data_IF_975696460532
#
_entry.id   IF_975696460532
#
_cell.length_a   1.000
_cell.length_b   1.000
_cell.length_c   1.000
_cell.angle_alpha   90.00
_cell.angle_beta   90.00
_cell.angle_gamma   90.00
#
_symmetry.space_group_name_H-M   'P 1'
#
loop_
_entity.id
_entity.type
_entity.pdbx_description
1 polymer ?
#
# COMPACT_ATOMS: atom_id res chain seq x y z
N UNK A 1 5.33 14.25 12.76
CA UNK A 1 5.03 13.24 12.49
C UNK A 1 5.99 11.69 12.35
N UNK A 2 5.51 11.14 12.83
CA UNK A 2 6.73 9.88 12.65
C UNK A 2 6.79 9.27 11.34
N UNK A 3 8.16 9.36 10.81
CA UNK A 3 8.21 9.31 9.66
C UNK A 3 8.17 7.46 9.17
N UNK A 4 7.01 7.36 8.19
CA UNK A 4 6.82 5.43 8.07
C UNK A 4 7.62 4.81 7.02
N UNK A 5 7.87 3.91 7.37
CA UNK A 5 9.20 3.18 6.36
C UNK A 5 8.52 2.89 5.27
N UNK A 6 9.28 2.86 4.46
CA UNK A 6 8.61 2.37 2.76
C UNK A 6 9.18 0.84 3.10
N UNK A 7 7.86 -0.08 2.40
CA UNK A 7 8.26 -1.26 2.47
C UNK A 7 8.95 -1.68 1.05
N UNK A 8 9.32 -2.71 0.94
CA UNK A 8 9.34 -3.73 -0.33
C UNK A 8 8.39 -3.77 -1.05
N UNK A 9 8.46 -4.29 -2.02
CA UNK A 9 7.41 -5.12 -2.79
C UNK A 9 6.55 -6.21 -2.16
N UNK A 10 6.98 -6.97 -1.89
CA UNK A 10 6.47 -8.57 -1.41
C UNK A 10 6.38 -8.07 0.01
N UNK A 11 6.33 -6.74 1.08
CA UNK A 11 5.80 -6.93 1.92
C UNK A 11 5.11 -6.06 1.36
N UNK A 12 5.15 -5.23 0.97
CA UNK A 12 3.46 -4.31 0.33
C UNK A 12 2.95 -4.80 -0.01
N UNK A 13 2.90 -5.93 -0.82
CA UNK A 13 1.77 -7.23 -1.27
C UNK A 13 0.97 -7.82 -0.30
N UNK A 14 1.94 -8.18 0.80
CA UNK A 14 0.98 -8.84 1.92
C UNK A 14 0.32 -7.84 2.71
N UNK A 15 1.11 -6.60 2.79
CA UNK A 15 -0.16 -5.25 3.55
C UNK A 15 -1.12 -5.26 2.88
N UNK A 16 -1.27 -5.23 1.22
CA UNK A 16 -2.22 -4.80 0.83
C UNK A 16 -3.52 -5.89 0.73
N UNK A 17 -3.20 -7.21 1.10
CA UNK A 17 -3.88 -8.41 1.01
C UNK A 17 -4.37 -8.03 2.72
N UNK A 18 -3.85 -7.46 3.72
CA UNK A 18 -4.22 -7.40 4.69
C UNK A 18 -5.20 -6.41 5.19
N UNK A 19 -4.82 -5.20 4.45
CA UNK A 19 -5.87 -3.99 4.46
C UNK A 19 -6.96 -4.20 3.74
N UNK A 20 -7.30 -5.12 2.69
CA UNK A 20 -8.36 -5.10 1.85
C UNK A 20 -9.04 -6.72 2.86
N UNK A 21 -8.65 -7.55 3.25
CA UNK A 21 -9.58 -8.65 4.32
C UNK A 21 -10.91 -7.62 5.47
N UNK A 22 -11.83 -8.60 4.81
CA UNK A 22 -13.03 -7.72 5.70
C UNK A 22 -13.13 -8.06 6.80
N UNK A 23 -12.57 -8.89 7.70
CA UNK A 23 -12.28 -9.17 9.13
C UNK A 23 -11.01 -9.14 9.70
N UNK A 24 -10.80 -8.46 11.01
CA UNK A 24 -9.60 -8.08 11.64
C UNK A 24 -9.60 -9.20 12.95
N UNK A 25 -8.43 -9.95 13.43
CA UNK A 25 -7.41 -10.07 12.94
C UNK A 25 -7.62 -11.22 11.82
N UNK A 26 -6.48 -10.75 11.20
CA UNK A 26 -6.30 -11.42 9.85
C UNK A 26 -5.61 -12.68 9.58
N UNK A 27 -6.24 -14.17 9.79
CA UNK A 27 -5.19 -15.09 10.19
C UNK A 27 -3.70 -15.79 9.15
N UNK A 28 -3.11 -15.96 9.82
CA UNK A 28 -1.93 -16.53 8.34
C UNK A 28 -2.08 -17.23 7.19
N UNK A 29 -3.10 -18.01 7.74
CA UNK A 29 -3.48 -18.89 6.63
C UNK A 29 -4.10 -17.99 5.46
N UNK A 30 -5.51 -17.40 5.73
CA UNK A 30 -6.05 -16.37 4.98
C UNK A 30 -4.83 -15.52 4.11
N UNK A 31 -3.67 -14.86 4.52
CA UNK A 31 -2.79 -14.37 3.76
C UNK A 31 -1.82 -15.37 2.93
N UNK A 32 -1.47 -16.39 3.71
CA UNK A 32 -0.89 -17.20 2.55
C UNK A 32 -1.79 -17.95 1.22
N UNK A 33 -3.06 -17.87 1.63
CA UNK A 33 -3.43 -18.23 0.70
C UNK A 33 -4.07 -17.71 -0.78
N UNK A 34 -3.86 -16.13 -0.10
CA UNK A 34 -3.75 -15.04 -0.77
C UNK A 34 -2.63 -14.39 -1.77
N UNK A 35 -1.56 -14.85 -1.26
CA UNK A 35 -0.40 -14.47 -1.60
C UNK A 35 0.92 -15.62 -2.07
N UNK A 36 0.66 -16.81 -1.62
CA UNK A 36 1.69 -17.91 -2.19
C UNK A 36 1.57 -18.31 -3.43
N UNK A 37 0.36 -18.64 -4.30
CA UNK A 37 -0.03 -19.39 -5.52
C UNK A 37 0.53 -18.05 -6.72
N UNK A 38 -0.15 -16.79 -6.38
CA UNK A 38 0.36 -15.32 -7.33
C UNK A 38 1.68 -15.33 -7.68
N UNK A 39 2.29 -15.34 -6.42
CA UNK A 39 3.77 -14.73 -6.61
C UNK A 39 4.82 -16.03 -6.17
N UNK A 40 4.16 -17.15 -6.12
CA UNK A 40 5.28 -18.18 -6.51
C UNK A 40 6.09 -18.73 -5.17
N UNK A 41 5.14 -18.33 -3.61
CA UNK A 41 6.04 -17.73 -2.35
C UNK A 41 5.74 -19.10 -2.23
N UNK A 42 6.84 -19.37 -1.16
CA UNK A 42 6.66 -20.68 -0.16
C UNK A 42 5.88 -19.37 1.60
N UNK A 43 5.34 -20.82 2.17
CA UNK A 43 4.46 -20.26 3.42
C UNK A 43 5.29 -19.35 4.21
N UNK A 44 6.81 -20.11 4.43
CA UNK A 44 7.96 -19.90 4.98
C UNK A 44 8.36 -18.13 5.14
N UNK A 45 8.18 -18.29 3.56
CA UNK A 45 8.50 -16.63 3.09
C UNK A 45 7.43 -15.83 3.66
N UNK A 46 6.25 -16.32 3.36
CA UNK A 46 5.46 -15.31 3.65
C UNK A 46 5.23 -14.84 5.39
N UNK A 47 5.42 -16.15 6.54
CA UNK A 47 5.76 -15.54 7.70
C UNK A 47 7.06 -14.89 7.77
N UNK A 48 7.69 -14.76 7.42
CA UNK A 48 9.02 -14.22 7.64
C UNK A 48 8.97 -12.17 7.19
N UNK A 49 8.18 -12.30 5.83
CA UNK A 49 7.41 -11.21 5.62
C UNK A 49 6.83 -10.38 6.62
N UNK A 50 6.12 -11.41 6.94
CA UNK A 50 4.73 -10.92 8.29
C UNK A 50 5.48 -10.51 9.80
N UNK A 51 6.81 -11.55 9.67
CA UNK A 51 7.66 -10.87 11.49
C UNK A 51 8.37 -9.68 11.05
N UNK A 52 8.85 -9.07 9.32
CA UNK A 52 9.36 -8.36 9.40
C UNK A 52 8.26 -6.85 9.89
N UNK A 53 7.05 -6.97 8.91
CA UNK A 53 6.25 -6.16 9.00
C UNK A 53 5.91 -5.58 10.25
N UNK A 54 5.91 -6.59 11.41
CA UNK A 54 5.80 -6.46 13.11
C UNK A 54 6.76 -5.83 13.50
N UNK A 55 7.96 -6.09 13.08
CA UNK A 55 9.31 -5.18 13.62
C UNK A 55 9.07 -3.87 13.05
N UNK A 56 8.99 -3.63 12.27
CA UNK A 56 8.81 -2.11 11.21
C UNK A 56 7.04 -1.42 12.04
N UNK A 57 6.42 -2.42 12.65
CA UNK A 57 5.54 -1.17 13.63
C UNK A 57 4.62 -1.48 12.51
N UNK A 58 3.86 -2.20 11.54
CA UNK A 58 2.78 -1.96 10.46
C UNK A 58 1.84 -2.95 11.01
N UNK A 59 2.00 -4.22 11.68
CA UNK A 59 1.12 -5.10 12.32
C UNK A 59 1.35 -5.35 13.61
N UNK A 60 0.25 -5.60 14.17
CA UNK A 60 -0.01 -6.16 15.67
C UNK A 60 -0.14 -7.69 15.11
N UNK A 61 1.05 -8.92 15.97
CA UNK A 61 0.56 -10.25 15.77
C UNK A 61 -0.07 -10.59 16.98
N UNK A 62 -1.27 -11.38 17.15
CA UNK A 62 -1.70 -11.98 17.89
C UNK A 62 -2.24 -13.63 17.89
N UNK A 63 -2.57 -14.55 18.83
CA UNK A 63 -2.99 -15.85 18.84
C UNK A 63 -4.42 -15.86 18.52
N UNK A 64 -4.60 -16.19 17.84
CA UNK A 64 -6.01 -16.74 17.17
C UNK A 64 -6.52 -18.29 17.65
N UNK A 65 -6.55 -18.72 18.70
CA UNK A 65 -6.76 -20.43 18.25
C UNK A 65 -5.60 -21.01 18.69
N UNK A 66 -5.01 -21.64 17.41
CA UNK A 66 -3.37 -22.12 17.51
C UNK A 66 -2.70 -21.71 16.43
N UNK A 67 -3.29 -20.59 15.67
CA UNK A 67 -2.95 -19.85 14.55
C UNK A 67 -2.49 -18.16 15.37
N UNK A 68 -1.34 -17.98 14.26
CA UNK A 68 -1.40 -16.53 14.40
C UNK A 68 -2.17 -15.34 13.78
N UNK A 69 -2.51 -14.30 13.95
CA UNK A 69 -3.22 -13.39 12.97
C UNK A 69 -2.97 -11.77 13.11
N UNK A 70 -3.41 -11.23 12.68
CA UNK A 70 -2.48 -9.93 12.71
C UNK A 70 -3.34 -8.53 12.03
N UNK A 71 -3.02 -7.78 12.87
CA UNK A 71 -4.26 -6.39 12.88
C UNK A 71 -3.17 -5.52 12.07
N UNK A 72 -4.02 -4.67 11.13
CA UNK A 72 -3.23 -3.46 10.72
C UNK A 72 -2.63 -2.08 11.84
N UNK A 73 -1.48 -1.75 12.38
CA UNK A 73 -1.38 -0.55 13.26
C UNK A 73 -1.57 0.53 12.43
N UNK A 74 -0.66 0.76 10.45
CA UNK A 74 -1.02 2.19 9.81
C UNK A 74 -2.31 1.46 8.79
N UNK A 75 -2.63 2.55 8.54
CA UNK A 75 -3.86 2.21 7.20
C UNK A 75 -2.91 2.48 6.42
N UNK A 76 -4.12 2.09 5.29
CA UNK A 76 -3.28 1.73 3.56
C UNK A 76 -3.86 3.43 3.35
N UNK A 77 -4.41 3.73 3.36
CA UNK A 77 -4.43 5.60 3.18
C UNK A 77 -3.61 6.42 3.55
N UNK A 78 -3.17 5.80 4.94
CA UNK A 78 -1.51 6.63 5.51
C UNK A 78 -0.82 6.54 5.21
N UNK A 79 -0.13 5.32 4.72
CA UNK A 79 0.88 4.54 3.94
C UNK A 79 1.10 5.54 2.42
N UNK A 80 0.00 5.29 1.58
CA UNK A 80 0.16 5.67 0.24
C UNK A 80 0.43 7.50 0.54
N UNK A 81 -0.53 8.09 1.24
CA UNK A 81 0.00 9.47 1.57
C UNK A 81 1.76 10.16 1.42
N UNK A 82 2.08 9.08 2.04
CA UNK A 82 3.35 9.12 3.14
C UNK A 82 4.23 8.76 1.55
N UNK A 83 3.96 7.21 1.22
CA UNK A 83 4.95 6.86 0.21
C UNK A 83 4.81 7.53 -1.15
N UNK A 84 3.80 8.11 -1.62
CA UNK A 84 3.29 9.13 -2.74
C UNK A 84 4.13 10.08 -2.56
N UNK A 85 4.35 10.78 -1.36
CA UNK A 85 5.03 12.33 -1.18
C UNK A 85 6.46 12.11 -1.42
N UNK A 86 6.83 10.76 -0.40
CA UNK A 86 7.92 10.32 -1.01
C UNK A 86 8.45 10.26 -2.49
N UNK A 87 7.92 9.39 -2.77
CA UNK A 87 7.98 9.31 -4.47
C UNK A 87 8.20 10.48 -5.00
N UNK A 88 7.32 11.07 -5.02
CA UNK A 88 7.25 12.97 -5.31
C UNK A 88 8.67 13.63 -5.41
N UNK A 89 8.14 13.49 -4.10
CA UNK A 89 9.66 14.38 -3.79
C UNK A 89 11.28 13.71 -4.30
N UNK A 90 11.65 12.30 -4.13
CA UNK A 90 12.61 11.58 -4.99
C UNK A 90 13.14 11.70 -6.18
N UNK A 91 11.68 11.10 -6.59
CA UNK A 91 11.98 11.13 -8.12
C UNK A 91 11.98 12.27 -9.21
N UNK A 92 10.62 13.20 -8.80
CA UNK A 92 10.60 14.25 -9.50
C UNK A 92 10.58 15.69 -8.82
N UNK A 93 11.15 15.36 -8.05
CA UNK A 93 11.70 17.12 -7.32
C UNK A 93 10.20 17.55 -6.68
N UNK A 94 9.44 16.89 -6.57
CA UNK A 94 7.98 17.49 -5.84
C UNK A 94 7.14 17.76 -7.17
N UNK A 95 7.45 17.96 -8.27
CA UNK A 95 6.81 18.20 -9.30
C UNK A 95 5.62 17.15 -10.00
N UNK A 96 4.97 17.59 -9.32
CA UNK A 96 3.15 16.67 -9.95
C UNK A 96 3.12 16.68 -11.53
N UNK A 97 3.56 18.02 -12.40
CA UNK A 97 3.23 18.15 -13.44
C UNK A 97 4.12 16.80 -14.46
N UNK A 98 5.56 17.13 -13.52
CA UNK A 98 6.49 16.24 -15.00
C UNK A 98 6.34 14.82 -13.91
N UNK A 99 5.25 14.47 -12.76
CA UNK A 99 4.60 12.77 -12.79
C UNK A 99 3.84 12.57 -13.64
N UNK A 100 2.68 13.24 -14.15
CA UNK A 100 1.99 13.24 -15.17
C UNK A 100 1.80 13.12 -16.34
N UNK A 101 3.15 14.12 -17.15
CA UNK A 101 3.96 14.21 -18.29
C UNK A 101 4.77 13.03 -18.25
N UNK A 102 4.83 12.08 -17.50
CA UNK A 102 6.17 11.36 -17.53
C UNK A 102 4.83 9.80 -17.71
N UNK A 103 3.77 9.80 -17.00
CA UNK A 103 3.05 8.77 -17.29
C UNK A 103 2.20 8.71 -18.32
N UNK A 104 1.56 10.22 -18.69
CA UNK A 104 0.97 10.37 -20.35
C UNK A 104 2.27 9.93 -21.22
N UNK A 105 3.62 10.23 -21.16
CA UNK A 105 4.21 9.49 -22.20
C UNK A 105 4.13 8.28 -21.45
N UNK A 106 4.67 7.71 -20.83
CA UNK A 106 4.54 5.86 -20.53
C UNK A 106 3.51 4.99 -21.14
N UNK A 107 2.68 6.39 -21.89
CA UNK A 107 0.66 5.19 -22.12
C UNK A 107 -0.21 4.45 -20.88
N UNK A 108 0.33 5.32 -19.53
CA UNK A 108 0.15 4.82 -18.55
C UNK A 108 -1.57 5.06 -17.91
N UNK A 109 -1.20 6.40 -18.67
CA UNK A 109 -2.70 7.35 -18.38
C UNK A 109 -3.46 7.68 -19.79
N UNK A 110 -4.88 7.06 -19.87
CA UNK A 110 -5.71 7.18 -20.93
C UNK A 110 -6.72 8.68 -20.77
N UNK A 111 -7.37 9.25 -22.08
CA UNK A 111 -7.94 10.37 -21.60
C UNK A 111 -9.02 10.12 -20.78
N UNK A 112 -9.35 9.08 -20.26
CA UNK A 112 -10.35 8.71 -19.49
C UNK A 112 -9.64 9.32 -17.85
N UNK A 113 -8.71 8.47 -17.68
CA UNK A 113 -8.34 9.46 -16.42
C UNK A 113 -7.87 10.42 -16.71
N UNK A 114 -7.39 11.06 -17.57
CA UNK A 114 -7.18 12.35 -17.28
C UNK A 114 -8.50 13.77 -17.15
N UNK A 115 -9.36 12.70 -17.77
CA UNK A 115 -11.28 13.48 -17.77
C UNK A 115 -11.09 13.67 -15.68
N UNK A 116 -10.83 12.35 -15.51
CA UNK A 116 -11.14 11.41 -14.20
C UNK A 116 -10.36 12.72 -13.24
N UNK A 117 -9.33 12.93 -13.55
CA UNK A 117 -8.09 13.95 -12.70
C UNK A 117 -8.39 15.06 -12.72
N UNK A 118 -9.05 16.38 -14.06
CA UNK A 118 -9.76 17.59 -13.99
C UNK A 118 -10.69 17.61 -13.04
N UNK A 119 -11.63 16.58 -13.34
CA UNK A 119 -13.26 16.41 -12.99
C UNK A 119 -12.74 16.50 -10.97
N UNK A 120 -11.69 15.84 -10.67
CA UNK A 120 -11.19 15.89 -9.13
C UNK A 120 -10.60 17.18 -8.98
N UNK A 121 -9.74 17.84 -9.50
CA UNK A 121 -9.27 19.08 -9.48
C UNK A 121 -10.19 19.88 -8.73
N UNK A 122 -11.02 20.11 -10.09
CA UNK A 122 -11.85 21.29 -9.98
C UNK A 122 -13.05 20.85 -8.82
N UNK A 123 -13.68 19.83 -8.28
CA UNK A 123 -13.95 19.72 -7.05
C UNK A 123 -13.31 19.97 -5.90
N UNK A 124 -11.90 19.95 -5.59
CA UNK A 124 -11.07 20.25 -4.99
C UNK A 124 -10.92 21.84 -4.44
N UNK A 125 -11.02 22.17 -5.87
CA UNK A 125 -10.90 23.88 -6.18
C UNK A 125 -12.27 24.83 -5.50
N UNK A 126 -13.13 24.07 -5.66
CA UNK A 126 -14.53 24.26 -4.98
C UNK A 126 -14.58 24.60 -3.38
N UNK A 127 -14.29 23.11 -2.68
CA UNK A 127 -13.86 22.86 -2.05
C UNK A 127 -13.11 24.14 -1.11
N UNK A 128 -11.75 24.33 -1.55
CA UNK A 128 -11.07 25.15 -1.09
C UNK A 128 -11.64 26.74 -1.08
N UNK A 129 -12.11 27.16 -2.65
CA UNK A 129 -12.80 28.43 -2.69
C UNK A 129 -13.49 28.48 -2.24
#
# INVERSE_FOLDING_TARGET
MKEIKRLPDAELAVMQEIWDAEERPVPSAYICGRVCAPHGWKQTSVLTFLSRLCEKGFLKQEKQGKMNAYTPLIDAETYRAQAGAHFLRRLYRGSVRDLVASLTDAGELTDADLDELRAFLDEKGREDG
#
